data_IF_945981846710
#
_entry.id   IF_945981846710
#
_cell.length_a   1.000
_cell.length_b   1.000
_cell.length_c   1.000
_cell.angle_alpha   90.00
_cell.angle_beta   90.00
_cell.angle_gamma   90.00
#
_symmetry.space_group_name_H-M   'P 1'
#
loop_
_entity.id
_entity.type
_entity.pdbx_description
1 polymer ?
#
# COMPACT_ATOMS: atom_id res chain seq x y z
N UNK A 1 36.33 45.81 13.73
CA UNK A 1 36.43 44.82 13.09
C UNK A 1 35.07 44.28 13.81
N UNK A 2 33.40 44.68 13.50
CA UNK A 2 32.50 44.01 14.35
C UNK A 2 31.45 44.17 14.43
N UNK A 3 30.69 43.78 13.03
CA UNK A 3 29.61 44.23 12.87
C UNK A 3 28.70 43.03 11.77
N UNK A 4 29.51 41.79 11.63
CA UNK A 4 29.04 40.64 11.17
C UNK A 4 28.57 39.85 11.77
N UNK A 5 28.70 39.12 12.99
CA UNK A 5 27.94 38.20 13.88
C UNK A 5 26.45 38.40 14.52
N UNK A 6 25.75 39.09 14.16
CA UNK A 6 24.26 39.05 14.05
C UNK A 6 23.24 38.64 13.46
N UNK A 7 23.91 38.13 11.92
CA UNK A 7 22.34 37.85 11.07
C UNK A 7 22.39 36.39 10.62
N UNK A 8 23.84 35.43 11.45
CA UNK A 8 23.79 34.48 10.85
C UNK A 8 22.35 33.24 11.80
N UNK A 9 21.98 34.00 13.19
CA UNK A 9 21.07 33.66 13.79
C UNK A 9 19.06 33.75 13.72
N UNK A 10 18.98 33.94 12.56
CA UNK A 10 17.72 34.36 12.48
C UNK A 10 16.52 33.35 11.39
N UNK A 11 18.16 32.99 10.65
CA UNK A 11 17.56 31.73 9.17
C UNK A 11 17.03 30.25 10.27
N UNK A 12 17.33 30.07 11.02
CA UNK A 12 16.93 28.65 12.05
C UNK A 12 15.62 28.56 12.29
N UNK A 13 14.68 29.90 12.60
CA UNK A 13 13.42 29.78 13.29
C UNK A 13 12.18 29.67 12.85
N UNK A 14 11.90 29.51 11.29
CA UNK A 14 11.17 29.15 10.23
C UNK A 14 11.25 28.25 9.67
N UNK A 15 11.92 26.78 10.20
CA UNK A 15 10.59 25.50 9.60
C UNK A 15 9.65 25.35 10.18
N UNK A 16 8.62 25.02 9.22
CA UNK A 16 7.51 24.74 9.74
C UNK A 16 7.94 23.57 10.32
N UNK A 17 7.10 23.26 11.59
CA UNK A 17 7.21 21.64 11.83
C UNK A 17 6.11 21.02 11.04
N UNK A 18 6.55 20.32 9.95
CA UNK A 18 5.15 19.18 9.50
C UNK A 18 5.14 18.30 10.39
N UNK A 19 3.85 18.37 10.99
CA UNK A 19 3.05 17.82 11.71
C UNK A 19 2.88 16.41 11.01
N UNK A 20 4.18 15.81 11.03
CA UNK A 20 4.04 14.40 10.69
C UNK A 20 3.01 13.66 11.28
N UNK A 21 1.51 13.20 9.90
CA UNK A 21 0.22 12.47 10.62
C UNK A 21 0.93 11.16 9.97
N UNK A 22 1.04 10.76 11.17
CA UNK A 22 1.54 8.61 10.96
C UNK A 22 0.06 7.95 10.78
N UNK A 23 -0.53 7.61 10.09
CA UNK A 23 -1.49 7.02 9.88
C UNK A 23 -1.28 5.45 9.43
N UNK A 24 -1.65 4.54 10.34
CA UNK A 24 -2.02 3.68 9.80
C UNK A 24 -3.26 3.25 9.18
N UNK A 25 -3.43 2.82 7.62
CA UNK A 25 -5.04 1.97 7.58
C UNK A 25 -4.85 0.33 7.54
N UNK A 26 -5.97 -0.35 8.37
CA UNK A 26 -6.58 -1.71 7.95
C UNK A 26 -7.45 -2.22 7.28
N UNK A 27 -7.25 -2.35 6.06
CA UNK A 27 -8.17 -3.07 5.02
C UNK A 27 -8.50 -4.54 5.22
N UNK A 28 -9.70 -5.45 6.16
CA UNK A 28 -9.84 -6.66 6.69
C UNK A 28 -10.75 -7.45 5.66
N UNK A 29 -10.83 -8.44 5.87
CA UNK A 29 -12.19 -9.48 5.33
C UNK A 29 -12.31 -9.22 4.07
N UNK A 30 -11.32 -9.17 3.04
CA UNK A 30 -10.68 -8.73 2.29
C UNK A 30 -11.42 -9.67 0.74
N UNK A 31 -12.45 -9.64 0.15
CA UNK A 31 -13.20 -10.59 -1.09
C UNK A 31 -12.36 -10.41 -2.10
N UNK A 32 -12.34 -11.56 -2.94
CA UNK A 32 -11.90 -11.58 -4.62
C UNK A 32 -12.49 -12.42 -4.82
N UNK A 33 -12.60 -12.26 -6.33
CA UNK A 33 -13.67 -12.77 -7.49
C UNK A 33 -13.07 -13.94 -8.08
N UNK A 34 -12.33 -14.28 -7.99
CA UNK A 34 -11.50 -15.34 -8.80
C UNK A 34 -10.67 -16.36 -7.21
N UNK A 35 -10.28 -15.71 -6.10
CA UNK A 35 -10.12 -17.19 -5.12
C UNK A 35 -10.87 -16.29 -4.15
N UNK A 36 -10.66 -17.90 -3.14
CA UNK A 36 -11.25 -18.21 -1.75
C UNK A 36 -10.51 -17.93 -0.59
N UNK A 37 -10.54 -17.05 0.36
CA UNK A 37 -9.46 -16.88 1.55
C UNK A 37 -10.42 -17.18 2.45
N UNK A 38 -9.39 -17.68 3.65
CA UNK A 38 -9.96 -17.90 5.12
C UNK A 38 -9.62 -16.09 5.60
N UNK A 39 -8.39 -15.75 5.41
CA UNK A 39 -7.82 -14.55 6.02
C UNK A 39 -7.71 -14.01 4.42
N UNK A 40 -7.69 -12.28 4.45
CA UNK A 40 -6.83 -11.53 3.46
C UNK A 40 -6.81 -10.38 4.17
N UNK A 41 -6.05 -9.78 4.30
CA UNK A 41 -5.83 -8.48 4.84
C UNK A 41 -5.02 -7.31 4.56
N UNK A 42 -4.95 -6.01 3.92
CA UNK A 42 -4.01 -4.83 3.95
C UNK A 42 -3.48 -4.03 4.84
N UNK A 43 -2.35 -3.75 4.76
CA UNK A 43 -2.03 -3.09 6.14
C UNK A 43 -1.14 -1.65 5.63
N UNK A 44 -1.36 -0.84 5.34
CA UNK A 44 -1.03 0.50 4.78
C UNK A 44 -0.50 1.23 6.02
N UNK A 45 0.95 1.13 5.98
CA UNK A 45 1.54 2.16 7.41
C UNK A 45 2.30 3.26 6.13
N UNK A 46 2.06 4.48 6.56
CA UNK A 46 2.29 5.50 5.55
C UNK A 46 3.10 6.63 6.58
N UNK A 47 3.19 5.96 7.35
CA UNK A 47 4.39 6.23 7.74
C UNK A 47 5.72 5.98 7.63
N UNK A 48 6.24 4.09 7.32
CA UNK A 48 6.88 3.73 7.08
C UNK A 48 6.56 3.71 5.47
N UNK A 49 5.84 4.23 4.79
CA UNK A 49 5.65 4.15 3.19
C UNK A 49 5.78 2.76 3.11
N UNK A 50 5.09 1.70 3.50
CA UNK A 50 4.93 -0.02 3.06
C UNK A 50 3.35 -0.35 3.57
N UNK A 51 3.21 -1.35 2.49
CA UNK A 51 1.99 -2.28 2.69
C UNK A 51 2.46 -3.24 2.98
N UNK A 52 1.99 -3.97 4.41
CA UNK A 52 1.93 -5.43 4.45
C UNK A 52 0.22 -6.26 4.06
N UNK A 53 0.30 -7.19 3.02
CA UNK A 53 -0.45 -8.17 2.99
C UNK A 53 -0.21 -9.23 3.37
N UNK A 54 -1.76 -10.10 4.69
CA UNK A 54 -1.40 -11.21 5.03
C UNK A 54 -2.77 -11.84 4.91
N UNK A 55 -2.46 -12.79 3.65
CA UNK A 55 -3.86 -13.60 3.39
C UNK A 55 -3.49 -15.54 3.81
N UNK A 56 -4.38 -16.55 4.03
CA UNK A 56 -4.88 -17.54 3.94
C UNK A 56 -5.97 -17.75 3.17
N UNK A 57 -5.03 -19.07 2.27
CA UNK A 57 -6.30 -19.33 1.25
C UNK A 57 -6.98 -20.22 1.47
N UNK A 58 -8.41 -20.59 1.16
CA UNK A 58 -9.46 -22.06 1.71
C UNK A 58 -8.54 -22.75 0.64
N UNK A 59 -8.64 -24.48 1.31
CA UNK A 59 -8.27 -25.29 0.30
C UNK A 59 -8.52 -25.42 -0.74
N UNK A 60 -10.02 -25.72 -1.70
CA UNK A 60 -10.10 -25.14 -2.77
C UNK A 60 -8.84 -24.49 -3.81
N UNK A 61 -8.57 -23.06 -3.10
CA UNK A 61 -7.81 -22.25 -3.82
C UNK A 61 -6.12 -22.75 -3.85
N UNK A 62 -5.76 -22.77 -2.97
CA UNK A 62 -4.83 -23.60 -2.60
C UNK A 62 -4.32 -24.34 -3.20
N UNK A 63 -5.26 -25.60 -3.32
CA UNK A 63 -4.74 -26.89 -4.41
C UNK A 63 -4.58 -26.41 -5.68
N UNK A 64 -5.90 -25.82 -6.11
CA UNK A 64 -5.82 -25.10 -7.56
C UNK A 64 -4.17 -24.54 -7.97
N UNK A 65 -3.64 -23.65 -6.94
CA UNK A 65 -2.40 -23.00 -7.59
C UNK A 65 -1.23 -23.73 -6.78
N UNK A 66 -1.47 -24.89 -5.99
CA UNK A 66 -0.51 -25.95 -5.73
C UNK A 66 -0.34 -26.52 -7.05
N UNK A 67 -1.21 -27.05 -8.12
CA UNK A 67 -1.00 -27.95 -9.19
C UNK A 67 0.05 -27.28 -10.37
N UNK A 68 -0.45 -26.22 -10.29
CA UNK A 68 0.83 -25.14 -11.44
C UNK A 68 2.44 -24.81 -10.36
N UNK A 69 2.02 -24.63 -9.68
CA UNK A 69 3.31 -23.86 -8.71
C UNK A 69 3.67 -25.20 -7.50
N UNK A 70 4.52 -25.65 -6.94
CA UNK A 70 4.87 -26.31 -5.83
C UNK A 70 5.42 -25.53 -4.50
N UNK A 71 5.67 -23.87 -5.03
CA UNK A 71 6.55 -23.20 -4.19
C UNK A 71 5.40 -22.35 -3.38
N UNK A 72 4.03 -22.34 -4.15
CA UNK A 72 3.09 -21.73 -3.14
C UNK A 72 2.53 -21.74 -1.83
N UNK A 73 2.52 -21.23 -0.92
CA UNK A 73 1.88 -21.15 0.05
C UNK A 73 0.64 -21.08 0.36
N UNK A 74 0.06 -22.05 1.45
CA UNK A 74 -1.38 -21.65 1.98
C UNK A 74 -1.48 -20.34 2.62
N UNK A 75 -0.75 -19.95 3.36
CA UNK A 75 -0.35 -18.81 4.01
C UNK A 75 0.50 -18.17 4.10
N UNK A 76 0.65 -16.87 3.65
CA UNK A 76 1.89 -16.04 3.43
C UNK A 76 1.75 -14.66 3.91
N UNK A 77 2.36 -13.99 3.95
CA UNK A 77 2.50 -12.77 4.32
C UNK A 77 3.90 -11.65 3.32
N UNK A 78 3.75 -10.72 3.06
CA UNK A 78 4.23 -9.80 1.86
C UNK A 78 4.47 -8.54 2.34
N UNK A 79 5.73 -7.59 2.08
CA UNK A 79 5.59 -6.23 2.30
C UNK A 79 5.88 -5.62 0.86
N UNK A 80 5.24 -4.80 0.77
CA UNK A 80 5.95 -3.59 -0.54
C UNK A 80 6.19 -2.32 -0.32
N UNK A 81 6.68 -1.75 -0.69
CA UNK A 81 6.74 -0.12 -0.37
C UNK A 81 5.79 0.51 -1.39
N UNK A 82 4.76 1.55 -0.93
CA UNK A 82 4.02 2.55 -1.07
C UNK A 82 4.70 4.10 -1.50
N UNK A 83 3.70 4.70 -2.56
CA UNK A 83 3.29 5.68 -2.23
C UNK A 83 2.34 7.12 -2.60
N UNK A 84 2.29 7.82 -2.01
CA UNK A 84 1.36 8.77 -2.76
C UNK A 84 1.11 9.39 -3.94
N UNK A 85 0.10 9.54 -4.72
CA UNK A 85 0.36 10.42 -6.13
C UNK A 85 -1.41 10.75 -6.19
N UNK A 86 -1.98 11.79 -6.38
CA UNK A 86 -3.16 12.33 -6.84
C UNK A 86 -4.11 11.90 -5.43
N UNK A 87 -3.49 11.99 -4.17
CA UNK A 87 -4.92 11.45 -2.89
C UNK A 87 -4.58 9.79 -3.15
N UNK A 88 -4.30 9.05 -3.98
CA UNK A 88 -4.20 8.00 -4.04
C UNK A 88 -3.44 6.96 -3.56
N UNK A 89 -3.08 5.64 -2.39
CA UNK A 89 -1.90 5.07 -2.59
C UNK A 89 -1.48 4.20 -3.59
N UNK A 90 -0.75 4.17 -3.90
CA UNK A 90 0.00 2.77 -4.82
C UNK A 90 1.17 2.35 -4.09
N UNK A 91 1.41 0.80 -4.79
CA UNK A 91 2.55 0.14 -4.45
C UNK A 91 3.47 0.73 -5.42
N UNK A 92 4.92 0.19 -5.02
CA UNK A 92 5.74 0.32 -6.30
C UNK A 92 5.53 -0.55 -7.60
N UNK A 93 5.66 -0.66 -8.64
CA UNK A 93 5.79 -0.63 -9.47
C UNK A 93 6.64 -2.04 -9.93
N UNK A 94 5.77 -3.41 -10.13
CA UNK A 94 6.02 -4.58 -10.15
C UNK A 94 6.28 -5.33 -11.54
N UNK A 95 7.29 -5.13 -12.09
CA UNK A 95 7.14 -5.86 -13.57
C UNK A 95 8.42 -4.72 -14.17
N UNK A 96 8.21 -4.43 -15.85
CA UNK A 96 8.94 -4.37 -16.46
C UNK A 96 8.73 -2.73 -17.34
N UNK A 97 9.80 -1.87 -17.15
CA UNK A 97 9.29 -0.05 -17.75
C UNK A 97 8.06 -0.44 -18.59
N UNK A 98 7.88 -1.15 -19.52
CA UNK A 98 7.23 -1.18 -20.89
C UNK A 98 6.00 -1.86 -20.16
N UNK A 99 5.90 -2.76 -19.08
CA UNK A 99 4.78 -3.56 -18.56
C UNK A 99 4.81 -3.68 -16.84
N UNK A 100 4.40 -3.05 -16.59
CA UNK A 100 4.23 -3.19 -14.74
C UNK A 100 2.47 -3.43 -14.13
N UNK A 101 2.47 -3.42 -13.07
CA UNK A 101 1.19 -3.45 -12.49
C UNK A 101 1.44 -3.32 -11.16
N UNK A 102 0.38 -2.15 -10.24
CA UNK A 102 0.73 -1.91 -9.15
C UNK A 102 -0.80 -2.21 -8.59
N UNK A 103 -0.41 -2.20 -7.31
CA UNK A 103 -2.08 -2.31 -6.06
C UNK A 103 -2.03 -0.56 -5.98
N UNK A 104 -3.31 -0.15 -6.03
CA UNK A 104 -4.24 0.89 -5.83
C UNK A 104 -5.36 0.56 -4.97
N UNK A 105 -5.10 1.64 -3.95
CA UNK A 105 -5.95 2.30 -2.93
C UNK A 105 -6.50 3.89 -2.59
N UNK A 106 -7.26 3.81 -2.39
CA UNK A 106 -7.72 4.67 -1.93
C UNK A 106 -8.44 5.42 -0.35
N UNK A 107 -7.74 6.17 0.35
CA UNK A 107 -8.10 6.43 1.66
C UNK A 107 -9.24 5.90 2.34
N UNK A 108 -10.30 6.29 1.52
CA UNK A 108 -11.82 6.25 2.09
C UNK A 108 -12.63 4.95 1.70
N UNK A 109 -11.88 4.28 0.83
CA UNK A 109 -12.59 3.25 -0.05
C UNK A 109 -12.12 1.82 0.61
N UNK A 110 -13.12 1.16 0.58
CA UNK A 110 -12.78 -0.26 0.59
C UNK A 110 -12.99 -1.64 -0.83
N UNK A 111 -12.87 -0.81 -1.83
CA UNK A 111 -12.05 -1.50 -2.73
C UNK A 111 -10.45 -1.43 -2.82
N UNK A 112 -9.94 -2.29 -3.49
CA UNK A 112 -8.65 -2.35 -4.11
C UNK A 112 -8.32 -2.57 -5.65
N UNK A 113 -7.99 -1.81 -6.20
CA UNK A 113 -8.24 -1.84 -7.50
C UNK A 113 -6.51 -2.90 -7.54
N UNK A 114 -5.99 -3.24 -9.14
CA UNK A 114 -5.19 -3.14 -9.65
C UNK A 114 -4.93 -2.44 -11.11
N UNK A 115 -3.55 -1.42 -11.10
CA UNK A 115 -3.27 -0.67 -12.22
C UNK A 115 -2.50 -1.25 -12.97
N UNK A 116 -2.25 -2.12 -14.37
CA UNK A 116 -1.32 -2.21 -15.09
C UNK A 116 -1.25 -1.38 -16.15
N UNK A 117 -0.14 -1.70 -16.80
CA UNK A 117 0.35 -0.75 -17.85
C UNK A 117 0.78 -1.47 -18.50
N UNK A 118 0.92 -1.13 -19.99
CA UNK A 118 0.93 -1.73 -21.24
C UNK A 118 1.52 -0.71 -21.96
N UNK A 119 2.77 -0.45 -22.57
CA UNK A 119 2.75 0.25 -23.52
C UNK A 119 2.48 1.75 -23.27
N UNK A 120 2.54 1.97 -21.94
CA UNK A 120 1.64 3.38 -21.66
C UNK A 120 0.23 3.29 -22.16
N UNK A 121 -0.39 2.41 -21.99
CA UNK A 121 -2.06 2.14 -21.94
C UNK A 121 -2.21 2.04 -20.66
N UNK A 122 -2.94 2.33 -20.08
CA UNK A 122 -3.21 2.24 -18.57
C UNK A 122 -4.59 1.38 -17.84
N UNK A 123 -4.51 -0.10 -17.59
CA UNK A 123 -6.14 -0.45 -17.34
C UNK A 123 -6.09 -0.82 -15.76
N UNK A 124 -7.14 -0.02 -15.40
CA UNK A 124 -8.04 -0.34 -14.11
C UNK A 124 -8.59 -1.10 -13.34
N UNK A 125 -8.69 -1.96 -12.67
CA UNK A 125 -9.38 -3.03 -12.35
C UNK A 125 -9.67 -3.39 -11.08
N UNK A 126 -11.01 -3.93 -10.81
CA UNK A 126 -10.90 -3.94 -9.10
C UNK A 126 -10.85 -5.31 -8.67
N UNK A 127 -9.89 -5.83 -7.73
CA UNK A 127 -9.53 -7.23 -6.95
C UNK A 127 -9.94 -7.57 -6.23
N UNK A 128 -10.20 -6.45 -5.31
CA UNK A 128 -11.12 -7.34 -4.21
C UNK A 128 -11.72 -6.07 -3.46
N UNK A 129 -13.05 -6.53 -2.49
CA UNK A 129 -13.51 -5.69 -1.91
C UNK A 129 -13.37 -5.94 -0.27
N UNK A 130 -13.38 -4.96 0.62
CA UNK A 130 -13.22 -5.53 1.78
C UNK A 130 -14.48 -5.19 2.71
N UNK A 131 -14.40 -5.52 3.82
CA UNK A 131 -15.54 -5.72 4.54
C UNK A 131 -15.22 -4.42 5.36
N UNK A 132 -14.28 -4.38 6.29
CA UNK A 132 -13.60 -3.21 7.47
C UNK A 132 -12.29 -3.00 6.62
N UNK A 133 -13.03 -1.59 7.05
CA UNK A 133 -11.59 -0.34 6.90
C UNK A 133 -11.62 0.81 8.25
N UNK A 134 -9.78 0.22 9.01
CA UNK A 134 -9.91 0.61 10.40
C UNK A 134 -9.13 2.00 9.79
N UNK A 135 -8.82 3.06 11.11
CA UNK A 135 -7.61 4.16 10.73
C UNK A 135 -7.47 4.42 11.97
N UNK A 136 -6.00 4.20 12.11
CA UNK A 136 -5.38 4.48 13.48
C UNK A 136 -4.45 5.06 13.09
N UNK A 137 -4.31 6.82 13.90
CA UNK A 137 -3.48 8.08 14.00
C UNK A 137 -2.70 7.44 15.31
N UNK A 138 -1.08 7.83 14.97
CA UNK A 138 -0.31 7.62 16.07
C UNK A 138 -0.36 9.18 16.53
N UNK A 139 -1.17 9.28 18.14
CA UNK A 139 -0.72 10.42 18.61
C UNK A 139 0.48 10.74 18.63
N UNK A 140 1.40 12.14 18.32
CA UNK A 140 2.50 12.58 18.10
C UNK A 140 2.74 13.30 19.57
#
# INVERSE_FOLDING_TARGET
>A
MTKVKFLIFSILIFYPFHILKSEIIILSACDDKQDEFLKNEYILNLNELIMIRNYIYKEKTYQKYKLTDLSVKKSNSYVRNIYEEDGKILTHKHGYPQFYTQILFEKQKKEIYMKTVLNNEEGISKISSCKKLEKFKKES
#
